data_IF_215400169648
#
_entry.id   IF_215400169648
#
_cell.length_a   1.000
_cell.length_b   1.000
_cell.length_c   1.000
_cell.angle_alpha   90.00
_cell.angle_beta   90.00
_cell.angle_gamma   90.00
#
_symmetry.space_group_name_H-M   'P 1'
#
loop_
_entity.id
_entity.type
_entity.pdbx_description
1 polymer ?
#
# COMPACT_ATOMS: atom_id res chain seq x y z
N UNK A 1 18.58 -10.63 7.59
CA UNK A 1 17.98 -11.26 8.53
C UNK A 1 17.99 -9.92 9.79
N UNK A 2 18.76 -9.62 10.25
CA UNK A 2 18.58 -7.85 11.07
C UNK A 2 17.86 -7.04 10.40
N UNK A 3 18.10 -6.79 9.45
CA UNK A 3 17.13 -5.72 8.60
C UNK A 3 15.74 -5.53 8.66
N UNK A 4 15.25 -6.56 8.42
CA UNK A 4 14.28 -6.93 8.57
C UNK A 4 13.18 -6.73 9.92
N UNK A 5 13.80 -7.31 11.05
CA UNK A 5 14.29 -6.97 12.05
C UNK A 5 13.43 -5.50 12.70
N UNK A 6 14.73 -4.40 12.04
CA UNK A 6 14.70 -3.08 11.92
C UNK A 6 13.68 -2.82 11.49
N UNK A 7 13.15 -3.20 10.71
CA UNK A 7 11.91 -2.56 10.06
C UNK A 7 10.54 -3.12 10.59
N UNK A 8 10.58 -4.34 11.36
CA UNK A 8 9.54 -4.96 12.36
C UNK A 8 9.31 -3.81 13.42
N UNK A 9 10.52 -3.44 13.93
CA UNK A 9 10.69 -2.82 15.25
C UNK A 9 10.72 -1.23 14.95
N UNK A 10 10.53 -0.84 13.90
CA UNK A 10 10.55 0.78 13.63
C UNK A 10 9.07 0.57 13.38
N UNK A 11 8.21 0.30 12.71
CA UNK A 11 6.80 -0.18 12.30
C UNK A 11 6.14 -0.39 13.51
N UNK A 12 6.28 -1.19 14.52
CA UNK A 12 5.85 -1.52 15.88
C UNK A 12 5.96 0.02 16.94
N UNK A 13 7.23 0.47 16.66
CA UNK A 13 6.95 2.14 17.34
C UNK A 13 5.82 3.49 16.55
N UNK A 14 6.46 3.08 15.31
CA UNK A 14 5.09 3.93 14.45
C UNK A 14 4.02 3.45 15.23
N UNK A 15 3.73 2.17 15.10
CA UNK A 15 2.09 2.07 15.40
C UNK A 15 1.66 2.25 17.28
N UNK A 16 2.69 1.65 18.02
CA UNK A 16 3.02 2.37 19.61
C UNK A 16 2.71 4.15 19.83
N UNK A 17 3.35 4.85 18.80
CA UNK A 17 2.87 6.37 18.70
C UNK A 17 2.47 6.71 18.31
N UNK A 18 1.11 6.07 17.63
CA UNK A 18 0.11 6.64 16.91
C UNK A 18 -1.14 6.73 18.75
N UNK A 19 -0.78 5.45 19.35
CA UNK A 19 -1.70 5.54 20.51
C UNK A 19 -1.69 6.47 21.20
N UNK A 20 -0.20 6.64 21.46
CA UNK A 20 -0.25 8.09 22.53
C UNK A 20 -0.33 9.70 21.97
N UNK A 21 -0.81 9.74 20.84
CA UNK A 21 -1.31 10.69 20.07
C UNK A 21 -0.12 11.75 19.81
N UNK A 22 0.99 11.06 19.64
CA UNK A 22 2.05 12.10 19.32
C UNK A 22 2.04 11.72 17.49
N UNK A 23 1.74 12.19 16.80
CA UNK A 23 1.22 12.07 15.20
C UNK A 23 2.53 12.69 14.20
N UNK A 24 3.27 13.73 14.82
CA UNK A 24 4.78 13.39 14.20
C UNK A 24 5.60 12.71 14.40
N UNK A 25 5.69 11.83 15.48
CA UNK A 25 6.88 10.36 15.49
C UNK A 25 6.41 9.78 14.77
N UNK A 26 5.04 9.55 15.05
CA UNK A 26 4.23 8.35 14.29
C UNK A 26 4.49 8.44 12.78
N UNK A 27 4.52 9.29 12.30
CA UNK A 27 4.70 9.79 11.29
C UNK A 27 6.29 9.83 10.30
N UNK A 28 7.57 9.90 11.75
CA UNK A 28 8.81 9.81 11.04
C UNK A 28 8.73 8.41 11.68
N UNK A 29 8.83 7.67 12.39
CA UNK A 29 8.81 6.34 12.42
C UNK A 29 8.69 5.52 10.98
N UNK A 30 7.44 5.75 10.93
CA UNK A 30 6.49 5.56 9.51
C UNK A 30 7.61 6.03 8.22
N UNK A 31 7.82 6.63 7.87
CA UNK A 31 8.79 7.15 6.79
C UNK A 31 10.18 6.91 7.08
N UNK A 32 10.50 6.59 8.38
CA UNK A 32 11.98 5.70 8.68
C UNK A 32 11.64 3.79 8.20
N UNK A 33 10.74 3.61 8.08
CA UNK A 33 10.15 2.18 7.83
C UNK A 33 10.22 1.85 6.85
N UNK A 34 9.77 2.98 5.81
CA UNK A 34 9.91 3.12 4.45
C UNK A 34 10.80 2.78 3.67
N UNK A 35 11.88 3.78 4.47
CA UNK A 35 13.51 4.19 4.42
C UNK A 35 14.24 2.93 3.94
N UNK A 36 13.84 2.52 5.47
CA UNK A 36 14.70 0.80 5.65
C UNK A 36 14.22 -0.53 4.36
N UNK A 37 13.24 -0.21 4.40
CA UNK A 37 12.77 -1.34 2.80
C UNK A 37 13.39 -1.12 1.72
N UNK A 38 13.59 0.63 1.49
CA UNK A 38 14.14 0.63 0.20
C UNK A 38 15.56 0.21 0.23
N UNK A 39 16.28 0.69 1.30
CA UNK A 39 17.76 0.66 1.34
C UNK A 39 18.11 -1.40 1.33
N UNK A 40 17.11 -1.94 2.09
CA UNK A 40 16.83 -3.66 1.78
C UNK A 40 16.94 -4.39 0.61
N UNK A 41 16.26 -3.59 -0.26
CA UNK A 41 15.35 -3.79 -1.61
C UNK A 41 16.89 -4.05 -2.39
N UNK A 42 17.64 -2.42 -2.36
CA UNK A 42 19.14 -2.33 -2.85
C UNK A 42 20.04 -2.96 -2.46
N UNK A 43 20.20 -3.51 -0.84
CA UNK A 43 21.59 -4.03 -0.38
C UNK A 43 21.42 -5.51 -1.23
N UNK A 44 20.04 -6.26 -1.24
CA UNK A 44 19.72 -7.65 -1.37
C UNK A 44 19.73 -7.67 -3.66
N UNK A 45 19.26 -7.08 -3.99
CA UNK A 45 19.80 -7.16 -5.57
C UNK A 45 20.97 -6.24 -5.60
N UNK A 46 22.35 -6.99 -6.20
CA UNK A 46 23.03 -6.83 -7.41
C UNK A 46 22.81 -6.05 -8.66
N UNK A 47 22.06 -6.06 -9.02
CA UNK A 47 21.33 -5.56 -10.67
C UNK A 47 20.55 -4.65 -10.29
N UNK A 48 20.63 -3.60 -11.30
CA UNK A 48 18.94 -2.73 -10.96
C UNK A 48 18.04 -2.99 -12.30
N UNK A 49 17.18 -4.16 -11.94
CA UNK A 49 15.94 -4.62 -12.50
C UNK A 49 15.34 -3.38 -12.81
N UNK A 50 14.34 -3.53 -13.82
CA UNK A 50 13.45 -2.33 -13.85
C UNK A 50 12.39 -2.16 -12.57
N UNK A 51 11.97 -3.65 -11.99
CA UNK A 51 10.62 -3.30 -11.40
C UNK A 51 11.02 -2.79 -10.16
N UNK A 52 12.53 -3.50 -9.47
CA UNK A 52 13.05 -2.72 -8.40
C UNK A 52 13.45 -0.78 -8.39
N UNK A 53 13.42 -0.60 -9.30
CA UNK A 53 13.17 0.85 -9.89
C UNK A 53 11.82 1.40 -9.87
N UNK A 54 10.87 0.57 -10.40
CA UNK A 54 9.57 1.20 -10.11
C UNK A 54 9.28 0.67 -8.60
N UNK A 55 9.56 0.01 -7.84
CA UNK A 55 8.71 -0.16 -6.68
C UNK A 55 9.65 1.01 -5.71
N UNK A 56 10.71 1.06 -5.97
CA UNK A 56 11.87 2.09 -4.91
C UNK A 56 11.75 3.53 -5.20
N UNK A 57 11.19 3.78 -6.47
CA UNK A 57 10.50 4.68 -6.75
C UNK A 57 8.84 4.99 -6.15
N UNK A 58 7.93 4.44 -6.16
CA UNK A 58 6.62 4.33 -4.77
C UNK A 58 6.85 4.22 -3.82
N UNK A 59 7.81 3.60 -2.94
CA UNK A 59 8.42 4.09 -1.78
C UNK A 59 8.62 5.55 -1.70
N UNK A 60 9.60 5.39 -2.39
CA UNK A 60 10.11 7.29 -2.00
C UNK A 60 8.87 8.37 -2.37
N UNK A 61 7.96 7.92 -3.24
CA UNK A 61 6.74 9.12 -3.18
C UNK A 61 5.47 8.99 -1.77
N UNK A 62 5.56 7.35 -1.78
CA UNK A 62 5.08 7.00 -0.19
C UNK A 62 5.54 7.63 0.95
N UNK A 63 7.05 8.14 0.85
CA UNK A 63 7.84 8.88 1.65
C UNK A 63 7.15 10.27 2.17
N UNK A 64 7.08 11.10 0.43
CA UNK A 64 6.92 12.05 -0.11
C UNK A 64 5.30 12.45 0.91
N UNK A 65 4.72 11.30 0.27
CA UNK A 65 3.30 11.78 1.00
C UNK A 65 2.85 11.44 2.28
N UNK A 66 3.55 10.82 2.71
CA UNK A 66 3.30 10.95 4.26
C UNK A 66 4.03 11.80 5.12
N UNK A 67 4.78 12.90 4.41
CA UNK A 67 5.11 13.56 4.85
C UNK A 67 4.88 15.05 4.59
N UNK A 68 3.83 15.11 3.82
CA UNK A 68 2.84 16.19 2.89
C UNK A 68 1.44 15.98 3.88
N UNK A 69 1.23 14.82 4.37
CA UNK A 69 0.04 14.49 5.38
C UNK A 69 -0.11 15.57 6.37
N UNK A 70 1.22 15.49 6.94
CA UNK A 70 1.25 16.46 8.42
C UNK A 70 1.00 17.72 8.04
N UNK A 71 0.80 18.47 6.82
CA UNK A 71 0.44 19.68 6.43
C UNK A 71 -1.41 19.99 6.20
N UNK A 72 -2.27 20.14 7.33
CA UNK A 72 -3.49 20.27 6.59
C UNK A 72 -3.76 21.21 5.30
N UNK A 73 -2.81 22.31 4.87
CA UNK A 73 -2.58 22.79 3.46
C UNK A 73 -2.23 21.87 2.40
N UNK A 74 -1.99 21.06 2.61
CA UNK A 74 -1.67 20.11 1.50
C UNK A 74 -2.00 19.02 1.50
N UNK A 75 -3.02 18.69 2.21
CA UNK A 75 -3.55 17.54 1.91
C UNK A 75 -4.59 16.84 0.61
N UNK A 76 -4.81 17.37 -0.29
CA UNK A 76 -5.08 17.66 -1.59
C UNK A 76 -3.40 17.10 -2.54
N UNK A 77 -2.24 17.57 -2.20
CA UNK A 77 -1.14 17.26 -2.79
C UNK A 77 -0.83 15.99 -2.32
N UNK A 78 -0.84 15.44 -0.82
CA UNK A 78 -0.84 14.35 -0.22
C UNK A 78 -1.62 12.76 -0.66
N UNK A 79 -2.63 13.42 -1.57
CA UNK A 79 -4.08 12.33 -2.14
C UNK A 79 -3.07 11.86 -3.49
N UNK A 80 -2.59 12.93 -3.77
CA UNK A 80 -2.10 12.96 -5.21
C UNK A 80 -0.76 12.30 -5.16
N UNK A 81 0.04 12.47 -4.46
CA UNK A 81 1.53 11.76 -4.15
C UNK A 81 0.58 9.94 -3.74
N UNK A 82 -0.18 9.87 -2.96
CA UNK A 82 -0.23 8.36 -2.93
C UNK A 82 -0.88 7.68 -4.23
N UNK A 83 -1.55 8.67 -5.23
CA UNK A 83 -2.07 7.87 -6.15
C UNK A 83 -0.99 7.46 -7.16
N UNK A 84 -0.08 8.90 -6.97
CA UNK A 84 1.14 8.60 -7.93
C UNK A 84 2.12 7.57 -7.38
N UNK A 85 1.86 6.96 -6.61
CA UNK A 85 2.94 5.96 -5.64
C UNK A 85 1.88 4.60 -6.37
N UNK A 86 0.85 4.61 -5.87
CA UNK A 86 -0.26 3.55 -6.55
C UNK A 86 0.65 3.41 -7.76
N UNK A 87 -0.05 3.76 -9.00
CA UNK A 87 0.95 3.71 -10.50
C UNK A 87 2.51 3.54 -10.30
N UNK A 88 3.18 3.51 -9.78
CA UNK A 88 4.44 2.86 -9.38
C UNK A 88 4.66 1.55 -9.26
N UNK A 89 4.08 1.62 -7.69
CA UNK A 89 3.59 -0.03 -7.64
C UNK A 89 3.46 -0.87 -8.86
N UNK A 90 2.07 -0.76 -9.34
CA UNK A 90 1.31 -0.94 -10.31
C UNK A 90 1.92 -1.28 -11.64
N UNK A 91 2.43 -0.19 -12.22
CA UNK A 91 3.67 -0.75 -13.23
C UNK A 91 4.67 -1.91 -12.74
N UNK A 92 5.37 -1.35 -11.37
CA UNK A 92 6.29 -2.58 -11.40
C UNK A 92 5.93 -3.96 -11.72
N UNK A 93 4.29 -4.38 -11.39
CA UNK A 93 3.90 -5.94 -11.14
C UNK A 93 3.42 -5.90 -13.14
N UNK A 94 3.31 -4.79 -13.91
CA UNK A 94 2.98 -4.76 -15.13
C UNK A 94 4.11 -4.82 -16.08
N UNK A 95 5.47 -4.79 -15.50
CA UNK A 95 6.48 -4.50 -16.86
C UNK A 95 7.19 -6.59 -16.64
N UNK A 96 6.59 -7.25 -15.41
CA UNK A 96 7.12 -8.67 -15.61
C UNK A 96 6.06 -9.58 -16.05
N UNK A 97 4.83 -8.43 -16.69
CA UNK A 97 3.40 -9.57 -17.03
C UNK A 97 4.09 -9.78 -18.49
N UNK A 98 3.88 -11.26 -18.90
CA UNK A 98 4.54 -11.43 -19.88
C UNK A 98 3.65 -12.84 -20.86
N UNK A 99 2.26 -12.80 -20.61
CA UNK A 99 1.61 -13.54 -20.83
C UNK A 99 -0.10 -13.40 -21.55
N UNK A 100 -0.92 -14.09 -21.49
CA UNK A 100 -2.17 -14.02 -21.23
C UNK A 100 -3.07 -13.70 -20.24
N UNK A 101 -3.98 -12.71 -20.36
CA UNK A 101 -4.91 -11.95 -18.96
C UNK A 101 -5.78 -12.78 -18.72
N UNK A 102 -6.38 -12.99 -17.57
CA UNK A 102 -7.59 -13.72 -17.62
C UNK A 102 -8.39 -12.97 -16.52
N UNK A 103 -9.63 -12.71 -16.98
CA UNK A 103 -10.41 -11.74 -16.89
C UNK A 103 -11.51 -11.89 -16.20
N UNK A 104 -11.37 -13.46 -15.32
CA UNK A 104 -12.73 -13.56 -13.70
C UNK A 104 -11.92 -12.67 -13.00
N UNK A 105 -10.54 -12.47 -12.57
CA UNK A 105 -9.68 -12.07 -11.46
C UNK A 105 -9.97 -10.69 -11.44
N UNK A 106 -10.01 -9.76 -12.43
CA UNK A 106 -10.27 -8.47 -12.50
C UNK A 106 -11.89 -8.45 -12.32
N UNK A 107 -12.91 -8.81 -12.71
CA UNK A 107 -14.38 -9.01 -12.35
C UNK A 107 -14.36 -9.37 -11.11
N UNK A 108 -13.98 -10.17 -10.57
CA UNK A 108 -13.89 -10.62 -9.34
C UNK A 108 -13.40 -9.67 -7.96
N UNK A 109 -12.93 -8.52 -8.69
CA UNK A 109 -12.29 -7.72 -7.84
C UNK A 109 -12.86 -5.85 -7.75
N UNK A 110 -13.50 -6.26 -9.53
CA UNK A 110 -14.36 -4.97 -9.01
C UNK A 110 -15.80 -5.12 -8.50
N UNK A 111 -16.78 -6.46 -8.54
CA UNK A 111 -17.26 -6.70 -8.31
C UNK A 111 -16.96 -6.52 -6.54
N UNK A 112 -16.89 -6.93 -5.88
CA UNK A 112 -15.75 -6.80 -4.73
C UNK A 112 -15.86 -5.48 -3.81
N UNK A 113 -15.22 -4.56 -5.18
CA UNK A 113 -14.99 -3.06 -4.68
C UNK A 113 -16.63 -2.45 -4.81
N UNK A 114 -17.05 -3.01 -6.13
CA UNK A 114 -18.55 -1.91 -6.09
C UNK A 114 -19.51 -2.76 -4.67
N UNK A 115 -19.59 -4.04 -4.27
CA UNK A 115 -20.06 -4.36 -3.09
C UNK A 115 -19.55 -3.13 -1.79
N UNK A 116 -18.54 -2.95 -1.57
CA UNK A 116 -17.69 -1.98 -0.48
C UNK A 116 -18.20 -0.92 -0.83
N UNK A 117 -17.87 -0.06 -1.86
CA UNK A 117 -18.45 1.05 -2.21
C UNK A 117 -19.79 0.95 -2.19
N UNK A 118 -20.72 0.56 -1.95
CA UNK A 118 -22.14 0.56 -1.85
C UNK A 118 -22.29 0.66 -0.06
N UNK A 119 -21.54 -0.17 0.13
CA UNK A 119 -21.38 -0.47 2.10
C UNK A 119 -21.13 0.86 2.64
N UNK A 120 -20.25 1.67 1.96
CA UNK A 120 -19.81 2.77 2.36
C UNK A 120 -20.29 4.25 2.12
N UNK A 121 -21.20 3.93 0.65
CA UNK A 121 -22.03 5.15 0.29
C UNK A 121 -22.71 6.15 1.00
N UNK A 122 -23.38 5.28 1.89
CA UNK A 122 -24.20 6.17 2.86
C UNK A 122 -23.69 7.01 3.97
N UNK A 123 -22.22 6.70 3.58
CA UNK A 123 -21.45 7.68 4.40
C UNK A 123 -20.33 9.02 4.10
N UNK A 124 -20.56 8.35 2.70
CA UNK A 124 -19.02 9.17 1.96
C UNK A 124 -20.05 10.68 0.80
N UNK A 125 -20.69 10.84 1.37
CA UNK A 125 -21.65 11.36 0.14
C UNK A 125 -21.11 12.71 -0.38
N UNK A 126 -20.28 13.63 0.40
CA UNK A 126 -19.24 14.74 -0.19
C UNK A 126 -17.82 14.10 -0.43
N UNK A 127 -17.26 12.62 -0.08
CA UNK A 127 -16.26 12.89 -0.74
C UNK A 127 -16.12 10.98 -1.72
N UNK A 128 -17.04 11.23 -2.29
CA UNK A 128 -17.50 10.02 -3.44
C UNK A 128 -16.11 10.25 -4.63
N UNK A 129 -16.04 11.38 -4.87
CA UNK A 129 -14.50 11.36 -5.84
C UNK A 129 -13.37 10.59 -5.40
N UNK A 130 -12.46 11.09 -4.36
CA UNK A 130 -11.39 10.80 -4.13
C UNK A 130 -11.43 9.28 -3.37
N UNK A 131 -12.85 8.90 -2.78
CA UNK A 131 -12.52 7.30 -2.91
C UNK A 131 -12.82 6.54 -3.33
N UNK A 132 -13.57 6.70 -4.32
CA UNK A 132 -13.68 5.48 -5.99
C UNK A 132 -12.35 6.14 -6.83
N UNK A 133 -11.20 7.01 -7.36
CA UNK A 133 -10.38 6.83 -7.13
C UNK A 133 -9.16 6.29 -7.07
N UNK A 134 -9.18 6.45 -6.03
CA UNK A 134 -8.31 5.25 -4.66
C UNK A 134 -8.81 4.24 -4.92
N UNK A 135 -10.17 3.62 -4.86
CA UNK A 135 -10.33 2.32 -4.82
C UNK A 135 -10.01 2.19 -6.23
N UNK A 136 -10.26 2.50 -7.66
CA UNK A 136 -10.18 1.67 -8.72
C UNK A 136 -8.61 1.81 -8.80
N UNK A 137 -7.77 2.55 -8.55
CA UNK A 137 -6.18 2.62 -8.32
C UNK A 137 -5.83 1.64 -7.48
N UNK A 138 -6.35 1.03 -6.35
CA UNK A 138 -5.97 -0.31 -5.34
C UNK A 138 -6.77 -1.60 -6.52
N UNK A 139 -7.75 -1.22 -6.85
CA UNK A 139 -8.10 -2.49 -7.84
C UNK A 139 -7.42 -3.01 -8.91
N UNK A 140 -7.09 -1.85 -9.67
CA UNK A 140 -6.09 -1.78 -10.57
C UNK A 140 -4.59 -2.63 -10.26
N UNK A 141 -4.33 -2.24 -9.42
CA UNK A 141 -2.94 -2.49 -8.75
C UNK A 141 -3.04 -4.23 -8.42
N UNK A 142 -3.75 -4.47 -7.61
CA UNK A 142 -4.29 -5.57 -7.22
C UNK A 142 -4.02 -6.60 -8.34
N UNK A 143 -5.15 -6.13 -9.30
CA UNK A 143 -5.19 -7.06 -10.56
C UNK A 143 -3.43 -7.59 -11.41
N UNK A 144 -3.06 -6.30 -11.50
CA UNK A 144 -1.88 -6.47 -12.31
C UNK A 144 -0.67 -7.48 -11.34
N UNK A 145 -0.84 -7.29 -9.71
CA UNK A 145 0.17 -8.49 -9.00
C UNK A 145 -0.58 -10.02 -8.97
N UNK A 146 -1.95 -9.54 -8.96
CA UNK A 146 -2.87 -11.33 -8.99
C UNK A 146 -2.96 -11.53 -10.49
N UNK A 147 -2.37 -11.24 -11.42
CA UNK A 147 -2.18 -11.94 -12.93
C UNK A 147 -0.96 -12.64 -12.68
N UNK A 148 0.02 -11.58 -12.30
CA UNK A 148 1.51 -12.02 -11.79
C UNK A 148 1.77 -13.29 -11.12
N UNK A 149 1.08 -13.60 -10.18
CA UNK A 149 0.83 -14.59 -9.69
C UNK A 149 0.12 -16.07 -9.90
N UNK A 150 -1.09 -15.30 -10.74
CA UNK A 150 -1.28 -16.52 -11.65
C UNK A 150 -0.37 -17.03 -12.97
N UNK A 151 0.24 -16.24 -13.64
CA UNK A 151 1.00 -16.59 -14.57
C UNK A 151 2.93 -17.08 -14.19
N UNK A 152 2.93 -16.48 -13.37
CA UNK A 152 3.69 -17.44 -11.99
C UNK A 152 3.66 -17.37 -10.54
N UNK A 153 3.18 -19.17 -10.07
CA UNK A 153 2.89 -19.19 -9.29
C UNK A 153 4.18 -19.30 -7.96
N UNK A 154 4.80 -18.32 -8.49
CA UNK A 154 6.41 -18.26 -6.96
C UNK A 154 6.01 -17.72 -5.41
N UNK A 155 6.61 -17.81 -4.96
CA UNK A 155 6.60 -17.31 -3.66
C UNK A 155 6.52 -16.01 -3.51
N UNK A 156 7.33 -15.59 -4.56
CA UNK A 156 7.66 -14.03 -4.96
C UNK A 156 6.80 -12.87 -5.29
N UNK A 157 5.40 -13.71 -6.40
CA UNK A 157 4.22 -13.23 -6.58
C UNK A 157 3.51 -13.29 -5.85
N UNK A 158 3.30 -14.25 -4.96
CA UNK A 158 2.51 -14.03 -4.26
C UNK A 158 2.56 -13.55 -2.65
N UNK A 159 3.78 -13.43 -2.18
CA UNK A 159 3.72 -12.66 -1.28
C UNK A 159 3.57 -10.92 -2.10
N UNK A 160 3.75 -10.40 -3.31
CA UNK A 160 3.01 -9.37 -3.96
C UNK A 160 1.71 -9.03 -4.15
N UNK A 161 1.02 -10.67 -3.94
CA UNK A 161 -0.31 -10.39 -4.96
C UNK A 161 -0.91 -10.21 -2.87
N UNK A 162 -0.63 -10.80 -1.63
CA UNK A 162 -0.92 -10.58 -0.35
C UNK A 162 -1.09 -9.43 0.28
N UNK A 163 0.32 -8.57 -0.28
CA UNK A 163 0.83 -7.58 -0.06
C UNK A 163 -0.35 -6.40 -0.69
N UNK A 164 -0.52 -6.50 -1.85
CA UNK A 164 -1.74 -5.82 -2.50
C UNK A 164 -3.45 -5.62 -2.29
N UNK A 165 -3.41 -6.94 -1.73
CA UNK A 165 -4.71 -7.47 -0.70
C UNK A 165 -5.15 -7.19 0.56
N UNK A 166 -3.57 -7.18 1.14
CA UNK A 166 -3.39 -6.22 2.85
C UNK A 166 -3.91 -4.91 2.38
N UNK A 167 -3.38 -4.08 1.23
CA UNK A 167 -3.22 -2.61 1.12
C UNK A 167 -4.85 -2.47 0.90
N UNK A 168 -5.56 -3.31 0.12
CA UNK A 168 -6.99 -2.53 0.16
C UNK A 168 -7.56 -2.94 1.72
N UNK A 169 -7.26 -4.11 1.83
CA UNK A 169 -7.57 -3.96 3.47
C UNK A 169 -7.58 -2.70 4.34
N UNK A 170 -6.36 -2.54 4.22
CA UNK A 170 -5.72 -0.89 4.93
C UNK A 170 -6.51 0.17 4.40
N UNK A 171 -6.80 0.32 3.36
CA UNK A 171 -7.88 1.68 2.78
C UNK A 171 -8.91 1.37 2.99
N UNK A 172 -9.79 0.17 3.18
CA UNK A 172 -11.07 -0.09 3.81
C UNK A 172 -11.17 -0.02 4.87
N UNK A 173 -9.98 -0.20 6.13
CA UNK A 173 -10.18 -0.15 7.55
C UNK A 173 -10.06 1.54 7.33
N UNK A 174 -9.60 2.52 6.73
CA UNK A 174 -8.82 3.68 7.17
C UNK A 174 -10.24 4.24 6.67
N UNK A 175 -10.91 4.08 5.58
CA UNK A 175 -12.59 4.63 4.95
C UNK A 175 -13.38 4.23 5.90
N UNK A 176 -13.58 3.05 6.93
CA UNK A 176 -14.50 2.87 7.86
C UNK A 176 -14.43 3.72 9.14
N UNK A 177 -13.05 4.00 9.50
CA UNK A 177 -12.63 4.30 10.55
C UNK A 177 -13.00 5.84 10.68
N UNK A 178 -12.40 6.49 9.22
CA UNK A 178 -12.10 8.05 9.39
C UNK A 178 -14.02 8.50 8.78
N UNK A 179 -14.81 7.58 8.18
CA UNK A 179 -16.33 8.11 7.89
C UNK A 179 -17.51 7.12 8.44
N UNK A 180 -16.98 5.68 9.38
CA UNK A 180 -18.50 5.18 9.60
C UNK A 180 -18.56 5.16 11.30
N UNK A 181 -17.10 4.76 11.68
CA UNK A 181 -17.39 5.17 13.19
C UNK A 181 -15.74 4.71 13.17
N UNK A 182 -15.26 5.77 14.29
CA UNK A 182 -13.58 5.36 14.89
C UNK A 182 -14.08 4.23 16.00
N UNK A 183 -13.03 3.02 15.63
CA UNK A 183 -12.11 1.72 15.83
C UNK A 183 -12.03 2.39 16.86
N UNK A 184 -12.08 1.45 17.85
CA UNK A 184 -11.29 1.34 19.00
C UNK A 184 -9.76 0.55 18.50
N UNK A 185 -8.55 1.46 18.63
CA UNK A 185 -7.34 0.87 18.04
C UNK A 185 -7.23 0.59 16.88
N UNK A 186 -8.17 1.31 16.29
CA UNK A 186 -8.36 1.94 14.43
C UNK A 186 -7.03 2.10 14.01
N UNK A 187 -6.51 3.32 13.90
CA UNK A 187 -5.16 3.86 13.68
C UNK A 187 -4.04 2.69 13.79
N UNK A 188 -3.82 1.78 15.17
CA UNK A 188 -2.87 0.64 15.12
C UNK A 188 -3.30 0.20 13.86
N UNK A 189 -4.28 -0.64 13.83
CA UNK A 189 -4.80 -1.64 12.93
C UNK A 189 -4.38 -1.33 11.34
N UNK A 190 -5.10 -0.01 10.69
CA UNK A 190 -4.69 0.35 9.53
C UNK A 190 -3.68 1.00 9.68
N UNK A 191 -2.28 1.43 10.29
CA UNK A 191 -1.07 1.19 10.38
C UNK A 191 -0.08 0.09 10.31
N UNK A 192 -0.65 -1.30 10.91
CA UNK A 192 0.22 -2.87 10.81
C UNK A 192 -0.57 -2.75 10.05
N UNK A 193 -1.70 -3.42 9.40
CA UNK A 193 -1.73 -3.45 7.89
C UNK A 193 -1.17 -2.83 6.79
N UNK A 194 -1.39 -1.81 6.94
CA UNK A 194 -0.09 -0.99 5.49
C UNK A 194 1.31 -1.37 4.86
N UNK A 195 2.01 -1.36 6.81
CA UNK A 195 2.96 -1.55 6.92
C UNK A 195 3.55 -3.03 6.84
N UNK A 196 2.73 -4.08 6.97
CA UNK A 196 2.85 -5.76 5.91
C UNK A 196 2.54 -5.15 5.05
N UNK A 197 1.64 -4.74 4.29
CA UNK A 197 1.21 -4.97 3.05
C UNK A 197 3.07 -3.93 2.22
N UNK A 198 3.29 -3.32 2.06
CA UNK A 198 4.89 -2.26 1.77
C UNK A 198 5.58 -3.52 2.02
N UNK A 199 6.16 -4.09 3.56
CA UNK A 199 7.08 -4.90 3.15
C UNK A 199 6.69 -6.05 2.44
N UNK A 200 5.64 -6.33 2.17
CA UNK A 200 5.37 -7.63 1.38
C UNK A 200 5.62 -7.53 0.08
N UNK A 201 4.75 -6.26 -0.52
CA UNK A 201 5.33 -5.61 -2.23
C UNK A 201 6.87 -5.92 -2.03
N UNK A 202 7.63 -5.29 -0.84
CA UNK A 202 9.08 -5.32 -1.27
C UNK A 202 9.89 -6.39 -0.92
N UNK A 203 9.02 -7.43 -0.59
CA UNK A 203 9.30 -8.94 -0.52
C UNK A 203 9.19 -9.73 -1.74
N UNK A 204 8.25 -8.85 -2.42
CA UNK A 204 8.11 -10.02 -3.66
C UNK A 204 9.50 -9.67 -5.00
N UNK A 205 9.91 -9.00 -4.39
CA UNK A 205 10.97 -8.53 -5.63
C UNK A 205 12.60 -9.80 -4.76
N UNK A 206 12.74 -10.05 -3.36
CA UNK A 206 14.09 -10.34 -2.74
C UNK A 206 13.61 -11.87 -2.64
N UNK A 207 12.05 -12.78 -2.94
CA UNK A 207 12.36 -13.87 -2.73
C UNK A 207 12.46 -14.04 -4.00
#
# INVERSE_FOLDING_TARGET
MLSWISVVLSGFISISAYGHQKVKQAVFFRVLSLLLLVLIIWTQHVSATSELIWISLGLMVSMLAHGTRLNVRYHRASFVLFLVAQLFFSKAFWVQLSGAMVWWLPALLVAASIVAFFLLLPQIDTLIFPVTIMGLMLVQMTWAAGELWLQEASLASGAGFLGCLLYILSATLLAIHDYRRPLPLGHALISSSYLAAQALISASIIL
#
